data_IF_551877546117
#
_entry.id   IF_551877546117
#
_cell.length_a   1.000
_cell.length_b   1.000
_cell.length_c   1.000
_cell.angle_alpha   90.00
_cell.angle_beta   90.00
_cell.angle_gamma   90.00
#
_symmetry.space_group_name_H-M   'P 1'
#
loop_
_entity.id
_entity.type
_entity.pdbx_description
1 polymer ?
#
# COMPACT_ATOMS: atom_id res chain seq x y z
N UNK A 1 13.07 -11.58 -17.41
CA UNK A 1 13.19 -10.08 -18.50
C UNK A 1 11.54 -10.48 -19.04
N UNK A 2 10.56 -10.18 -18.41
CA UNK A 2 9.05 -10.37 -18.76
C UNK A 2 8.41 -9.50 -19.48
N UNK A 3 8.13 -9.57 -20.65
CA UNK A 3 7.63 -8.64 -21.98
C UNK A 3 6.60 -8.10 -21.25
N UNK A 4 6.56 -7.29 -20.28
CA UNK A 4 5.15 -6.18 -19.89
C UNK A 4 5.13 -5.34 -21.02
N UNK A 5 3.59 -5.38 -22.05
CA UNK A 5 3.33 -4.32 -22.30
C UNK A 5 3.03 -3.39 -21.86
N UNK A 6 2.66 -1.83 -22.34
CA UNK A 6 2.47 -0.72 -21.90
C UNK A 6 1.39 -0.85 -20.70
N UNK A 7 1.47 -0.78 -19.53
CA UNK A 7 0.37 -0.27 -18.95
C UNK A 7 -0.51 1.10 -19.13
N UNK A 8 -1.73 0.07 -19.50
CA UNK A 8 -3.22 1.21 -20.13
C UNK A 8 -3.61 1.35 -18.72
N UNK A 9 -4.33 2.69 -19.31
CA UNK A 9 -5.40 3.93 -18.15
C UNK A 9 -6.54 2.39 -17.57
N UNK A 10 -6.88 1.65 -18.45
CA UNK A 10 -8.20 0.39 -18.28
C UNK A 10 -7.59 -0.61 -16.89
N UNK A 11 -5.72 -1.00 -17.49
CA UNK A 11 -5.22 -1.92 -16.49
C UNK A 11 -5.33 -1.41 -15.26
N UNK A 12 -4.91 0.03 -15.05
CA UNK A 12 -4.89 0.97 -13.79
C UNK A 12 -6.05 0.63 -13.00
N UNK A 13 -7.01 1.43 -13.73
CA UNK A 13 -8.66 0.93 -13.46
C UNK A 13 -8.91 -0.41 -12.65
N UNK A 14 -8.53 -1.27 -13.40
CA UNK A 14 -9.17 -2.51 -13.04
C UNK A 14 -8.37 -2.90 -11.52
N UNK A 15 -7.03 -2.52 -11.53
CA UNK A 15 -6.27 -3.09 -10.30
C UNK A 15 -6.76 -1.90 -8.85
N UNK A 16 -7.48 -0.40 -8.95
CA UNK A 16 -8.18 -0.06 -8.15
C UNK A 16 -9.68 -0.51 -7.92
N UNK A 17 -10.45 -1.31 -9.24
CA UNK A 17 -11.72 -1.86 -8.80
C UNK A 17 -11.81 -3.17 -8.18
N UNK A 18 -10.23 -3.79 -8.25
CA UNK A 18 -10.46 -5.00 -7.77
C UNK A 18 -9.07 -5.14 -6.46
N UNK A 19 -9.12 -3.70 -5.92
CA UNK A 19 -8.39 -3.15 -4.39
C UNK A 19 -6.77 -4.09 -4.31
N UNK A 20 -6.68 -3.89 -5.46
CA UNK A 20 -4.85 -4.73 -5.97
C UNK A 20 -3.96 -3.13 -5.82
N UNK A 21 -4.58 -2.02 -5.47
CA UNK A 21 -3.24 -0.77 -5.13
C UNK A 21 -2.99 -0.62 -3.92
N UNK A 22 -1.99 -0.85 -3.65
CA UNK A 22 -1.26 -0.33 -1.97
C UNK A 22 -0.84 0.74 -2.11
N UNK A 23 -0.17 2.15 -1.70
CA UNK A 23 0.90 2.88 -1.28
C UNK A 23 1.61 1.87 -0.37
N UNK A 24 3.31 2.55 -1.01
CA UNK A 24 4.86 2.14 -0.64
C UNK A 24 4.26 3.20 1.58
N UNK A 25 5.20 2.11 2.27
CA UNK A 25 5.29 2.31 3.35
C UNK A 25 5.74 3.85 3.82
N UNK A 26 6.23 4.08 3.20
CA UNK A 26 7.55 5.80 2.93
C UNK A 26 7.22 6.35 1.45
N UNK A 27 6.34 6.36 0.85
CA UNK A 27 6.17 7.09 -0.26
C UNK A 27 6.59 8.24 -0.26
N UNK A 28 6.96 9.12 -1.39
CA UNK A 28 7.10 10.62 -1.82
C UNK A 28 5.89 11.65 -1.90
N UNK A 29 5.61 12.56 -1.24
CA UNK A 29 4.87 13.26 -1.04
C UNK A 29 5.33 14.74 -1.62
N UNK A 30 4.60 16.01 -2.66
CA UNK A 30 4.48 17.19 -2.66
C UNK A 30 4.09 17.55 -3.59
N UNK A 31 3.54 18.91 -2.90
CA UNK A 31 3.01 20.19 -4.41
C UNK A 31 3.80 21.23 -4.22
N UNK A 32 3.07 21.99 -5.72
CA UNK A 32 3.61 23.23 -5.72
C UNK A 32 2.53 24.05 -4.73
N UNK A 33 3.60 24.96 -4.93
CA UNK A 33 2.96 26.93 -4.20
C UNK A 33 1.31 27.32 -4.96
N UNK A 34 0.22 26.92 -3.74
CA UNK A 34 -0.86 27.82 -4.61
C UNK A 34 -1.93 26.63 -5.27
N UNK A 35 -1.34 25.54 -5.14
CA UNK A 35 -2.13 24.19 -5.67
C UNK A 35 -3.16 23.36 -4.37
N UNK A 36 -4.66 24.06 -5.01
CA UNK A 36 -5.83 23.30 -4.24
C UNK A 36 -5.85 21.57 -4.34
N UNK A 37 -5.02 20.47 -4.57
CA UNK A 37 -5.37 19.64 -4.82
C UNK A 37 -5.98 18.74 -3.07
N UNK A 38 -5.52 19.62 -2.15
CA UNK A 38 -6.12 18.76 -1.24
C UNK A 38 -6.74 19.72 -0.36
N UNK A 39 -7.43 19.23 0.53
CA UNK A 39 -7.42 20.28 2.12
C UNK A 39 -5.93 20.49 2.43
N UNK A 40 -6.06 21.72 2.45
CA UNK A 40 -4.98 22.54 2.73
C UNK A 40 -4.24 21.67 4.72
N UNK A 41 -5.86 21.99 5.09
CA UNK A 41 -5.29 21.10 6.60
C UNK A 41 -4.90 19.66 6.63
N UNK A 42 -5.04 19.25 5.58
CA UNK A 42 -5.16 17.51 5.51
C UNK A 42 -3.78 17.39 4.28
N UNK A 43 -3.39 17.50 3.67
CA UNK A 43 -2.05 17.60 2.80
C UNK A 43 -2.82 16.51 1.53
N UNK A 44 -1.76 16.07 0.80
CA UNK A 44 -2.11 14.82 -0.49
C UNK A 44 -2.53 13.62 0.01
N UNK A 45 -4.12 13.65 0.27
CA UNK A 45 -4.69 12.62 0.85
C UNK A 45 -5.05 11.08 -0.26
N UNK A 46 -4.05 10.49 -0.09
CA UNK A 46 -3.73 9.19 -1.09
C UNK A 46 -5.32 8.37 -1.32
N UNK A 47 -6.83 8.31 -0.47
CA UNK A 47 -7.97 7.37 -0.54
C UNK A 47 -8.63 8.45 -1.28
N UNK A 48 -8.83 10.15 -0.58
CA UNK A 48 -9.51 11.35 -1.44
C UNK A 48 -9.24 11.38 -2.73
N UNK A 49 -7.85 12.15 -2.88
CA UNK A 49 -7.74 12.50 -3.95
C UNK A 49 -7.08 11.59 -5.29
N UNK A 50 -6.28 10.59 -4.40
CA UNK A 50 -5.41 9.92 -5.65
C UNK A 50 -6.03 9.10 -5.95
N UNK A 51 -6.70 8.14 -5.45
CA UNK A 51 -7.75 7.12 -5.74
C UNK A 51 -8.90 6.99 -6.76
N UNK A 52 -9.62 8.34 -7.01
CA UNK A 52 -10.13 8.11 -7.44
C UNK A 52 -9.92 8.92 -8.87
N UNK A 53 -8.92 9.37 -9.33
CA UNK A 53 -7.93 9.73 -10.16
C UNK A 53 -7.82 8.77 -11.32
N UNK A 54 -7.21 7.65 -10.06
CA UNK A 54 -6.69 5.85 -11.24
C UNK A 54 -7.37 5.66 -11.73
N UNK A 55 -8.92 5.99 -11.63
CA UNK A 55 -10.60 5.09 -11.81
C UNK A 55 -10.52 5.91 -13.42
N UNK A 56 -9.74 5.55 -14.74
CA UNK A 56 -9.65 5.75 -15.80
C UNK A 56 -10.01 7.66 -16.77
N UNK A 57 -9.03 8.62 -15.44
CA UNK A 57 -8.55 9.39 -15.89
C UNK A 57 -7.08 9.86 -16.10
N UNK A 58 -6.09 9.01 -15.80
CA UNK A 58 -4.42 9.09 -16.06
C UNK A 58 -4.62 9.35 -17.31
N UNK A 59 -3.11 9.68 -18.00
CA UNK A 59 -2.81 9.41 -18.59
C UNK A 59 -1.38 8.82 -18.25
N UNK A 60 -0.93 7.70 -18.68
CA UNK A 60 -0.14 6.46 -18.03
C UNK A 60 1.09 6.12 -18.77
N UNK A 61 2.42 6.97 -18.74
CA UNK A 61 3.66 6.85 -19.59
C UNK A 61 4.90 6.24 -18.21
N UNK A 62 5.61 5.14 -19.27
CA UNK A 62 6.89 4.49 -18.36
C UNK A 62 7.63 5.71 -17.66
N UNK A 63 8.10 5.13 -16.59
CA UNK A 63 9.31 5.96 -15.67
C UNK A 63 10.79 5.98 -16.78
N UNK A 64 11.49 6.87 -17.25
CA UNK A 64 12.60 6.85 -18.29
C UNK A 64 13.42 6.65 -16.90
N UNK A 65 13.14 6.67 -15.40
CA UNK A 65 14.88 6.96 -14.86
C UNK A 65 14.97 5.33 -14.95
N UNK A 66 16.53 5.30 -14.67
CA UNK A 66 17.29 4.07 -14.61
C UNK A 66 16.98 3.02 -12.95
N UNK A 67 16.89 4.14 -12.41
CA UNK A 67 16.49 3.26 -11.05
C UNK A 67 14.96 2.84 -11.00
N UNK A 68 14.51 2.96 -11.90
CA UNK A 68 12.99 2.37 -12.04
C UNK A 68 12.67 2.17 -13.09
N UNK A 69 13.03 0.37 -13.59
CA UNK A 69 13.02 0.19 -14.64
C UNK A 69 11.38 -0.45 -14.75
N UNK A 70 10.55 -0.47 -13.74
CA UNK A 70 9.61 -1.04 -14.15
C UNK A 70 8.82 0.04 -13.19
N UNK A 71 9.06 1.18 -13.56
CA UNK A 71 8.40 2.33 -12.96
C UNK A 71 7.14 2.64 -13.88
N UNK A 72 6.12 3.37 -13.31
CA UNK A 72 5.11 4.12 -14.23
C UNK A 72 4.94 5.44 -13.62
N UNK A 73 4.26 6.31 -14.33
CA UNK A 73 3.96 7.67 -13.78
C UNK A 73 3.24 8.06 -14.39
N UNK A 74 1.76 8.49 -13.88
CA UNK A 74 0.10 8.55 -14.11
C UNK A 74 0.53 10.36 -14.27
N UNK A 75 -0.68 10.95 -14.56
CA UNK A 75 -0.76 12.48 -15.02
C UNK A 75 -2.69 12.27 -15.14
N UNK A 76 -3.37 13.14 -13.98
CA UNK A 76 -4.56 13.22 -13.78
C UNK A 76 -4.59 14.93 -13.53
N UNK A 77 -6.12 15.52 -14.46
CA UNK A 77 -6.43 16.60 -13.77
C UNK A 77 -7.98 15.96 -12.43
N UNK A 78 -7.44 17.41 -11.39
CA UNK A 78 -8.52 17.58 -10.23
C UNK A 78 -9.40 18.16 -10.54
N UNK A 79 -10.94 17.87 -10.04
CA UNK A 79 -11.47 18.85 -10.38
C UNK A 79 -11.35 20.42 -9.52
N UNK A 80 -10.38 20.30 -8.88
CA UNK A 80 -9.95 21.28 -8.34
C UNK A 80 -8.69 22.40 -9.30
N UNK A 81 -8.74 21.93 -10.66
CA UNK A 81 -8.03 22.44 -11.66
C UNK A 81 -6.29 22.08 -11.86
N UNK A 82 -6.15 21.67 -10.28
CA UNK A 82 -4.31 21.28 -10.96
C UNK A 82 -4.09 20.01 -11.48
N UNK A 83 -2.96 19.47 -11.83
CA UNK A 83 -2.13 18.06 -12.19
C UNK A 83 -1.78 17.35 -10.78
N UNK A 84 -2.20 16.24 -10.91
CA UNK A 84 -2.18 15.16 -9.65
C UNK A 84 -1.11 14.34 -10.91
N UNK A 85 0.40 14.01 -9.98
CA UNK A 85 1.31 13.32 -10.86
C UNK A 85 1.03 12.23 -9.55
N UNK A 86 1.45 10.48 -10.10
CA UNK A 86 1.28 9.56 -9.24
C UNK A 86 2.29 8.68 -9.81
N UNK A 87 3.33 8.47 -9.09
CA UNK A 87 4.55 7.50 -9.32
C UNK A 87 4.04 5.97 -9.05
N UNK A 88 4.37 5.15 -9.59
CA UNK A 88 3.81 3.67 -9.26
C UNK A 88 4.08 2.44 -9.87
N UNK A 89 5.01 1.38 -9.17
CA UNK A 89 5.44 0.07 -9.77
C UNK A 89 4.24 -1.21 -9.81
N UNK A 90 4.65 -2.01 -11.42
CA UNK A 90 4.05 -2.90 -10.95
C UNK A 90 4.16 -3.89 -10.38
N UNK A 91 4.16 -4.40 -9.27
CA UNK A 91 4.75 -5.72 -8.48
C UNK A 91 3.80 -7.13 -8.76
N UNK A 92 4.75 -8.14 -9.52
CA UNK A 92 4.12 -9.02 -9.59
C UNK A 92 4.61 -10.10 -9.07
N UNK A 93 3.97 -11.35 -8.18
CA UNK A 93 4.64 -12.58 -8.11
C UNK A 93 5.09 -13.38 -9.90
N UNK A 94 5.94 -14.31 -9.44
CA UNK A 94 7.58 -15.15 -10.04
C UNK A 94 6.06 -15.48 -11.51
N UNK A 95 4.92 -16.03 -11.28
CA UNK A 95 3.55 -16.53 -12.00
C UNK A 95 3.44 -15.48 -13.49
N UNK A 96 3.51 -14.30 -12.83
CA UNK A 96 2.78 -13.12 -13.66
C UNK A 96 1.31 -12.84 -13.22
N UNK A 97 0.95 -14.15 -12.37
CA UNK A 97 -0.94 -14.24 -12.71
C UNK A 97 -1.12 -13.02 -11.12
N UNK A 98 -0.49 -12.83 -10.30
CA UNK A 98 -0.96 -12.25 -9.09
C UNK A 98 -0.38 -10.67 -9.18
N UNK A 99 -0.38 -9.78 -9.61
CA UNK A 99 -0.21 -8.46 -10.03
C UNK A 99 -0.86 -7.38 -9.32
N UNK A 100 0.23 -6.49 -8.26
CA UNK A 100 -0.30 -5.44 -7.66
C UNK A 100 0.32 -4.08 -7.90
N UNK A 101 -0.41 -2.57 -7.88
CA UNK A 101 0.28 -1.59 -8.37
C UNK A 101 0.64 -1.23 -6.56
N UNK A 102 1.92 -0.41 -6.81
CA UNK A 102 2.09 0.20 -5.71
C UNK A 102 2.46 1.05 -5.75
N UNK A 103 1.64 2.53 -5.04
CA UNK A 103 2.39 3.52 -5.17
C UNK A 103 3.52 4.17 -4.58
N UNK A 104 4.37 4.83 -4.93
CA UNK A 104 5.77 5.00 -4.67
C UNK A 104 5.89 6.67 -4.22
N UNK A 105 5.30 7.42 -5.02
CA UNK A 105 4.78 8.78 -5.47
C UNK A 105 3.74 9.52 -5.41
N UNK A 106 3.26 10.71 -5.06
CA UNK A 106 1.85 11.64 -4.88
C UNK A 106 2.31 12.90 -5.19
N UNK A 107 2.50 13.86 -5.96
CA UNK A 107 2.73 14.91 -6.30
C UNK A 107 1.42 16.04 -6.63
N UNK A 108 1.17 17.18 -6.55
CA UNK A 108 0.32 18.43 -6.90
C UNK A 108 0.84 19.31 -7.53
N UNK A 109 0.56 19.19 -9.09
CA UNK A 109 1.37 20.74 -9.71
C UNK A 109 0.58 21.55 -10.18
N UNK A 110 0.91 23.41 -10.03
CA UNK A 110 0.03 24.16 -10.32
C UNK A 110 0.02 23.67 -12.03
N UNK A 111 -0.66 24.82 -12.67
CA UNK A 111 -1.28 24.71 -14.16
C UNK A 111 -2.35 24.15 -14.86
N UNK A 112 -2.83 25.12 -15.96
CA UNK A 112 -3.84 24.11 -16.45
C UNK A 112 -3.32 23.87 -17.97
N UNK A 113 -1.93 23.94 -18.09
CA UNK A 113 -1.66 23.93 -19.54
C UNK A 113 -1.06 22.51 -19.80
N UNK A 114 -0.46 22.14 -20.85
CA UNK A 114 0.54 20.75 -20.69
C UNK A 114 1.42 20.31 -19.93
N UNK A 115 1.69 19.77 -18.96
CA UNK A 115 2.37 19.43 -18.37
C UNK A 115 4.04 18.82 -19.04
N UNK A 116 5.13 20.08 -18.74
CA UNK A 116 5.97 19.70 -18.73
C UNK A 116 6.81 19.19 -17.91
N UNK A 117 6.54 17.64 -17.41
CA UNK A 117 7.85 16.79 -17.09
C UNK A 117 9.07 16.57 -17.08
N UNK A 118 9.95 16.87 -16.47
CA UNK A 118 11.16 17.00 -16.67
C UNK A 118 11.66 15.38 -16.47
N UNK A 119 10.97 14.19 -16.38
CA UNK A 119 11.49 13.01 -16.93
C UNK A 119 10.71 12.66 -18.06
N UNK A 120 9.52 12.65 -18.29
CA UNK A 120 8.65 11.95 -19.18
C UNK A 120 8.66 12.87 -20.70
N UNK A 121 9.10 14.21 -20.22
CA UNK A 121 8.95 15.42 -21.01
C UNK A 121 7.01 16.40 -21.15
N UNK A 122 7.05 16.51 -22.34
CA UNK A 122 5.41 17.20 -22.68
C UNK A 122 3.98 16.02 -22.85
N UNK A 123 3.30 16.13 -21.06
CA UNK A 123 2.31 14.98 -21.31
C UNK A 123 1.05 16.06 -21.22
N UNK A 124 0.22 15.73 -22.49
CA UNK A 124 -0.90 16.70 -23.43
C UNK A 124 -1.77 15.42 -22.06
N UNK A 125 -3.07 16.67 -21.28
CA UNK A 125 -3.92 15.64 -20.73
C UNK A 125 -5.30 16.21 -21.12
N UNK A 126 -6.23 15.49 -21.29
CA UNK A 126 -7.83 16.26 -21.42
C UNK A 126 -7.89 17.71 -20.69
N UNK A 127 -8.64 18.97 -21.44
CA UNK A 127 -9.19 19.76 -21.24
C UNK A 127 -10.02 19.89 -19.85
N UNK A 128 -10.94 18.99 -20.61
CA UNK A 128 -11.87 18.57 -19.96
C UNK A 128 -11.90 18.49 -18.15
N UNK A 129 -12.06 19.15 -17.26
CA UNK A 129 -12.23 18.86 -15.62
C UNK A 129 -13.01 17.96 -15.36
N UNK A 130 -13.02 17.04 -14.10
CA UNK A 130 -13.88 16.46 -13.74
C UNK A 130 -14.67 17.92 -12.50
N UNK A 131 -15.97 17.45 -12.63
CA UNK A 131 -17.15 17.51 -11.57
C UNK A 131 -16.50 17.65 -10.47
N UNK A 132 -16.26 18.45 -9.18
CA UNK A 132 -16.80 17.59 -7.74
C UNK A 132 -18.17 16.15 -7.39
N UNK A 133 -18.89 16.62 -8.11
CA UNK A 133 -19.91 14.96 -8.18
C UNK A 133 -19.32 13.82 -8.54
N UNK A 134 -18.75 14.39 -9.86
CA UNK A 134 -17.99 12.75 -10.52
C UNK A 134 -17.02 12.62 -10.20
N UNK A 135 -16.08 13.25 -9.38
CA UNK A 135 -15.07 13.09 -8.55
C UNK A 135 -15.58 11.71 -7.20
N UNK A 136 -16.51 12.70 -6.52
CA UNK A 136 -17.41 12.27 -5.51
C UNK A 136 -17.64 10.97 -5.85
N UNK A 137 -18.04 10.87 -6.76
CA UNK A 137 -18.78 9.33 -7.59
C UNK A 137 -18.07 8.34 -7.73
N UNK A 138 -17.01 8.55 -8.35
CA UNK A 138 -15.43 8.03 -8.32
C UNK A 138 -14.78 7.14 -6.94
N UNK A 139 -14.87 8.15 -6.10
CA UNK A 139 -14.97 7.88 -4.57
C UNK A 139 -15.28 6.82 -4.00
N UNK A 140 -16.57 7.37 -4.12
CA UNK A 140 -17.78 6.29 -3.78
C UNK A 140 -17.48 4.72 -4.43
N UNK A 141 -17.39 4.54 -5.82
CA UNK A 141 -16.92 3.68 -6.52
C UNK A 141 -15.74 2.88 -5.66
N UNK A 142 -14.80 3.28 -5.42
CA UNK A 142 -13.59 2.40 -4.79
C UNK A 142 -14.22 2.07 -2.98
N UNK A 143 -15.01 3.37 -2.70
CA UNK A 143 -15.04 2.87 -0.92
C UNK A 143 -16.25 1.34 -1.00
N UNK A 144 -17.11 1.52 -2.03
CA UNK A 144 -17.91 0.45 -2.25
C UNK A 144 -17.30 -1.16 -2.52
N UNK A 145 -16.25 -0.69 -3.37
CA UNK A 145 -14.40 -2.12 -3.87
C UNK A 145 -14.22 -2.59 -2.24
N UNK A 146 -13.74 -1.33 -1.85
CA UNK A 146 -13.10 -1.50 -0.25
C UNK A 146 -13.79 -2.31 0.18
N UNK A 147 -15.31 -2.55 0.72
CA UNK A 147 -15.90 -3.38 1.23
C UNK A 147 -15.76 -5.00 1.00
N UNK A 148 -15.63 -4.80 -0.15
CA UNK A 148 -15.85 -6.50 -0.50
C UNK A 148 -14.40 -7.13 -0.53
N UNK A 149 -13.45 -6.37 0.60
CA UNK A 149 -11.93 -6.39 0.82
C UNK A 149 -11.33 -7.54 0.38
N UNK A 150 -10.67 -7.81 -0.80
CA UNK A 150 -9.84 -8.95 -1.36
C UNK A 150 -8.57 -8.38 -1.72
N UNK A 151 -7.83 -7.51 -0.90
CA UNK A 151 -6.96 -7.53 -0.74
C UNK A 151 -5.40 -8.29 -0.74
N UNK A 152 -5.93 -9.62 -0.83
CA UNK A 152 -5.54 -10.88 -0.54
C UNK A 152 -4.71 -11.06 -1.02
N UNK A 153 -3.34 -11.62 -0.33
CA UNK A 153 -2.41 -12.65 -1.04
C UNK A 153 -0.93 -11.89 -0.74
N UNK A 154 -0.12 -13.55 -0.93
CA UNK A 154 0.96 -13.14 -0.04
C UNK A 154 1.31 -11.76 -1.08
N UNK A 155 1.10 -11.51 -2.48
CA UNK A 155 1.99 -10.52 -2.93
C UNK A 155 1.79 -9.22 -2.89
N UNK A 156 0.45 -8.98 -2.19
CA UNK A 156 0.58 -7.50 -1.73
C UNK A 156 1.47 -7.28 -0.37
N UNK A 157 1.48 -8.38 0.02
CA UNK A 157 2.84 -8.48 1.29
C UNK A 157 3.87 -8.35 1.39
N UNK A 158 4.07 -8.83 0.22
CA UNK A 158 5.75 -9.30 -0.44
C UNK A 158 6.05 -7.49 -1.29
N UNK A 159 5.26 -6.95 -2.03
CA UNK A 159 5.05 -5.53 -2.31
C UNK A 159 5.38 -4.54 -1.62
N UNK A 160 4.78 -4.97 -0.11
CA UNK A 160 4.46 -4.02 0.93
C UNK A 160 6.06 -3.93 2.00
N UNK A 161 6.37 -5.17 1.59
CA UNK A 161 7.90 -5.77 2.39
C UNK A 161 9.07 -4.88 1.57
N UNK A 162 8.49 -5.21 0.23
CA UNK A 162 9.64 -5.00 -0.79
C UNK A 162 9.85 -3.39 -1.05
N UNK A 163 8.49 -2.91 -0.88
CA UNK A 163 9.17 -1.11 -0.64
C UNK A 163 9.69 -0.79 0.93
N UNK A 164 9.59 -1.33 1.73
CA UNK A 164 10.25 -0.77 3.03
C UNK A 164 11.75 -0.56 2.55
N UNK A 165 12.33 0.90 3.33
CA UNK A 165 13.66 1.20 3.40
C UNK A 165 14.66 0.20 4.44
N UNK A 166 15.93 0.10 3.90
CA UNK A 166 16.62 -0.50 4.79
C UNK A 166 16.59 -1.29 5.67
N UNK A 167 16.82 -1.39 6.67
CA UNK A 167 16.60 -3.13 8.38
C UNK A 167 15.29 -3.00 8.48
N UNK A 168 14.08 -1.96 8.03
CA UNK A 168 12.54 -2.34 8.40
C UNK A 168 12.28 -3.07 7.27
N UNK A 169 13.10 -3.26 6.13
CA UNK A 169 12.66 -4.44 5.26
C UNK A 169 12.81 -5.66 5.77
N UNK A 170 14.58 -6.14 6.13
CA UNK A 170 15.02 -7.19 7.06
C UNK A 170 13.99 -7.87 8.23
N UNK A 171 13.55 -7.07 8.90
CA UNK A 171 12.89 -6.99 10.06
C UNK A 171 10.85 -7.55 9.60
N UNK A 172 11.00 -6.99 8.54
CA UNK A 172 9.33 -7.29 7.75
C UNK A 172 9.70 -8.43 7.18
N UNK A 173 10.76 -8.98 6.43
CA UNK A 173 11.09 -10.16 5.43
C UNK A 173 10.79 -11.51 6.67
N UNK A 174 11.57 -11.09 7.54
CA UNK A 174 11.89 -12.26 8.35
C UNK A 174 10.83 -12.37 9.55
N UNK A 175 9.92 -11.42 9.48
CA UNK A 175 8.83 -11.84 10.49
C UNK A 175 7.23 -12.09 9.24
N UNK A 176 7.31 -12.30 7.86
CA UNK A 176 6.75 -13.03 7.23
C UNK A 176 7.11 -14.28 7.50
N UNK A 177 8.45 -14.86 6.60
CA UNK A 177 9.06 -16.15 7.05
C UNK A 177 8.68 -16.65 7.92
N UNK A 178 8.55 -16.41 9.58
CA UNK A 178 8.41 -16.99 10.63
C UNK A 178 6.77 -17.22 10.57
N UNK A 179 5.87 -16.11 10.42
CA UNK A 179 4.78 -16.32 10.28
C UNK A 179 4.53 -17.56 9.55
N UNK A 180 5.32 -17.41 8.33
CA UNK A 180 4.42 -18.76 7.22
C UNK A 180 5.15 -20.45 7.74
N UNK A 181 6.03 -20.17 8.44
CA UNK A 181 7.09 -21.38 8.94
C UNK A 181 6.09 -21.94 9.87
N UNK A 182 5.69 -21.05 10.49
CA UNK A 182 4.77 -21.61 12.06
C UNK A 182 3.19 -21.50 11.82
N UNK A 183 2.79 -21.15 10.58
CA UNK A 183 1.37 -20.93 10.00
C UNK A 183 1.22 -21.50 8.78
N UNK A 184 1.24 -22.81 8.43
CA UNK A 184 1.37 -23.29 6.80
C UNK A 184 0.01 -23.14 6.38
N UNK A 185 -1.17 -22.93 6.48
CA UNK A 185 -2.07 -22.10 5.72
C UNK A 185 -2.66 -20.91 6.15
N UNK A 186 -1.78 -20.06 6.63
CA UNK A 186 -2.36 -18.81 6.93
C UNK A 186 -1.86 -17.72 5.64
N UNK A 187 -3.28 -17.16 5.73
CA UNK A 187 -3.87 -16.03 5.21
C UNK A 187 -3.46 -14.57 5.10
N UNK A 188 -2.69 -14.29 3.79
CA UNK A 188 -1.96 -12.97 3.77
C UNK A 188 -2.69 -11.99 2.89
N UNK A 189 -2.99 -10.45 3.63
CA UNK A 189 -3.70 -9.56 3.13
C UNK A 189 -2.99 -8.09 3.38
N UNK A 190 -2.68 -6.81 2.79
CA UNK A 190 -2.79 -5.36 2.89
C UNK A 190 -3.60 -4.90 3.41
N UNK A 191 -4.61 -4.58 4.30
CA UNK A 191 -5.46 -4.02 4.83
C UNK A 191 -5.12 -2.59 5.45
N UNK A 192 -5.84 -1.42 5.23
CA UNK A 192 -5.87 -0.63 5.57
C UNK A 192 -4.19 0.51 5.54
N UNK A 193 -3.65 0.07 4.75
CA UNK A 193 -1.67 0.05 4.46
C UNK A 193 -1.42 -0.62 5.70
N UNK A 194 -1.70 -1.95 5.96
CA UNK A 194 -0.87 -2.35 6.84
C UNK A 194 -1.13 -4.21 6.79
N UNK A 195 0.26 -5.09 6.42
CA UNK A 195 0.19 -5.83 5.96
C UNK A 195 -0.93 -6.96 7.80
N UNK A 196 -1.36 -7.83 7.48
CA UNK A 196 -2.16 -8.92 8.28
C UNK A 196 -2.40 -10.23 7.86
N UNK A 197 -2.16 -10.82 8.63
CA UNK A 197 -1.80 -12.69 8.86
C UNK A 197 -3.21 -13.33 9.67
N UNK A 198 -3.76 -13.96 8.92
CA UNK A 198 -4.90 -14.60 9.50
C UNK A 198 -5.26 -15.97 8.71
N UNK A 199 -5.75 -16.62 10.15
CA UNK A 199 -6.32 -18.44 9.53
C UNK A 199 -7.39 -18.16 8.84
N UNK A 200 -8.29 -18.95 7.76
CA UNK A 200 -9.76 -19.47 7.44
C UNK A 200 -10.90 -19.14 8.39
N UNK A 201 -11.86 -18.43 8.60
CA UNK A 201 -12.64 -18.77 9.67
C UNK A 201 -12.46 -18.27 10.95
N UNK A 202 -10.86 -18.14 11.13
CA UNK A 202 -10.45 -18.00 12.33
C UNK A 202 -10.26 -16.49 12.64
N UNK A 203 -10.00 -15.50 11.94
CA UNK A 203 -10.05 -14.03 11.36
C UNK A 203 -8.22 -13.58 11.63
N UNK A 204 -8.21 -12.65 11.84
CA UNK A 204 -6.63 -12.29 11.85
C UNK A 204 -6.01 -12.07 13.27
N UNK A 205 -4.83 -13.01 13.05
CA UNK A 205 -4.13 -13.18 14.67
C UNK A 205 -2.94 -11.72 14.96
N UNK A 206 -1.94 -11.48 13.24
CA UNK A 206 -0.82 -10.78 13.84
C UNK A 206 -0.95 -9.85 12.52
N UNK A 207 -0.15 -9.12 12.50
CA UNK A 207 -0.12 -7.70 11.95
C UNK A 207 1.34 -6.67 11.99
N UNK A 208 1.97 -6.18 11.31
CA UNK A 208 3.39 -5.46 11.33
C UNK A 208 2.82 -4.23 10.95
N UNK A 209 3.26 -3.23 11.45
CA UNK A 209 3.51 -1.93 11.30
C UNK A 209 4.74 -0.65 11.13
N UNK A 210 5.15 -0.26 9.98
CA UNK A 210 6.28 -0.02 9.72
C UNK A 210 6.25 1.91 10.46
N UNK A 211 7.04 2.19 11.63
CA UNK A 211 7.34 3.58 12.16
C UNK A 211 8.60 4.02 11.51
N UNK A 212 9.13 5.75 11.75
CA UNK A 212 10.01 6.08 11.28
C UNK A 212 11.41 5.67 12.23
N UNK A 213 10.94 5.04 13.85
CA UNK A 213 12.07 4.44 14.48
C UNK A 213 11.80 3.16 14.83
N UNK A 214 11.09 2.18 14.77
CA UNK A 214 10.69 1.43 15.07
C UNK A 214 9.61 0.47 13.71
N UNK A 215 10.01 -0.91 13.67
CA UNK A 215 8.65 -1.94 13.12
C UNK A 215 7.58 -2.37 14.35
N UNK A 216 6.82 -2.54 14.55
CA UNK A 216 5.97 -3.03 15.36
C UNK A 216 4.99 -4.12 15.16
N UNK A 217 5.71 -5.45 15.80
CA UNK A 217 5.03 -6.60 15.49
C UNK A 217 3.72 -6.99 16.53
N UNK A 218 2.78 -6.41 15.69
CA UNK A 218 1.32 -6.96 16.72
C UNK A 218 0.80 -8.34 16.49
N UNK A 219 -0.12 -9.06 17.60
CA UNK A 219 -0.14 -10.11 17.66
C UNK A 219 -1.91 -9.94 18.04
N UNK A 220 -2.82 -10.45 18.08
CA UNK A 220 -4.04 -10.65 18.15
C UNK A 220 -4.25 -12.02 19.06
N UNK A 221 -5.31 -11.58 20.72
CA UNK A 221 -5.24 -12.97 21.24
C UNK A 221 -6.36 -12.85 22.34
N UNK A 222 -6.89 -13.48 22.85
CA UNK A 222 -8.03 -13.38 23.67
C UNK A 222 -6.79 -13.88 25.32
N UNK A 223 -5.76 -13.94 25.51
CA UNK A 223 -5.17 -13.95 26.44
C UNK A 223 -3.53 -13.82 26.21
N UNK A 224 -3.01 -13.37 27.70
CA UNK A 224 -1.72 -13.15 26.88
C UNK A 224 -0.37 -14.12 26.80
N UNK A 225 0.07 -13.72 25.53
CA UNK A 225 1.36 -14.71 25.37
C UNK A 225 1.80 -14.71 26.00
N UNK A 226 2.47 -16.29 26.46
CA UNK A 226 3.69 -16.55 26.72
C UNK A 226 5.09 -16.93 26.18
N UNK A 227 6.24 -16.38 26.59
CA UNK A 227 6.36 -15.03 27.54
C UNK A 227 5.91 -13.94 26.90
N UNK A 228 5.23 -13.08 27.90
CA UNK A 228 4.64 -11.81 27.37
C UNK A 228 5.19 -10.71 26.46
N UNK A 229 4.83 -10.03 25.24
CA UNK A 229 5.39 -9.41 24.61
C UNK A 229 5.26 -7.83 25.59
N UNK A 230 6.76 -7.40 25.11
CA UNK A 230 6.99 -6.01 25.73
C UNK A 230 5.80 -5.10 25.89
N UNK A 231 4.98 -4.92 24.41
CA UNK A 231 4.44 -3.60 24.51
C UNK A 231 2.94 -4.43 24.18
N UNK A 232 1.96 -3.27 23.82
CA UNK A 232 0.55 -3.82 23.88
C UNK A 232 -0.22 -2.93 24.64
N UNK A 233 -1.39 -3.23 24.24
CA UNK A 233 -2.55 -2.42 25.51
C UNK A 233 -3.32 -3.00 26.34
N UNK A 234 -2.74 -4.65 26.09
CA UNK A 234 -3.63 -5.82 26.50
C UNK A 234 -3.69 -7.45 25.89
N UNK A 235 -4.45 -8.28 26.26
CA UNK A 235 -4.30 -9.93 25.98
C UNK A 235 -4.71 -9.23 24.35
N UNK A 236 -6.00 -8.42 24.34
CA UNK A 236 -6.27 -8.45 22.79
C UNK A 236 -5.57 -8.27 21.86
N UNK A 237 -4.34 -7.16 22.47
CA UNK A 237 -3.73 -6.64 21.23
C UNK A 237 -2.17 -6.60 22.17
N UNK A 238 -1.23 -7.29 21.79
CA UNK A 238 0.25 -7.68 22.20
C UNK A 238 1.34 -6.95 21.31
N UNK A 239 2.31 -6.59 21.60
CA UNK A 239 3.22 -6.11 20.64
C UNK A 239 5.12 -6.16 20.58
N UNK A 240 6.03 -6.63 19.60
CA UNK A 240 7.16 -6.31 19.94
C UNK A 240 7.11 -4.92 18.99
N UNK A 241 7.99 -4.00 19.66
CA UNK A 241 8.60 -2.86 18.62
C UNK A 241 10.29 -3.18 18.35
N UNK A 242 10.69 -3.17 17.88
CA UNK A 242 11.97 -3.67 16.80
C UNK A 242 12.63 -2.60 16.54
N UNK A 243 13.55 -2.44 16.83
CA UNK A 243 14.66 -1.25 16.48
C UNK A 243 16.24 -1.69 15.70
N UNK A 244 16.37 -0.21 15.05
CA UNK A 244 17.69 -0.81 13.95
C UNK A 244 18.56 -1.63 14.59
N UNK A 245 18.65 -1.42 15.93
CA UNK A 245 19.57 -1.80 16.16
C UNK A 245 19.16 -3.34 17.19
N UNK A 246 18.04 -3.73 17.23
CA UNK A 246 17.58 -4.79 18.04
C UNK A 246 18.20 -6.49 17.31
N UNK A 247 18.42 -6.89 18.26
CA UNK A 247 18.00 -8.43 17.20
C UNK A 247 16.99 -9.71 17.39
N UNK A 248 16.13 -9.55 16.09
CA UNK A 248 15.10 -10.47 16.85
C UNK A 248 15.06 -12.07 17.13
N UNK A 249 14.32 -11.92 18.04
CA UNK A 249 14.42 -13.66 18.70
C UNK A 249 13.51 -14.30 17.66
N UNK A 250 13.90 -15.20 16.98
CA UNK A 250 13.13 -15.79 15.72
C UNK A 250 12.31 -16.95 16.46
N UNK A 251 13.14 -17.48 17.33
CA UNK A 251 12.40 -18.43 18.15
C UNK A 251 10.83 -18.06 19.40
N UNK A 252 11.39 -16.72 20.02
CA UNK A 252 10.31 -16.24 20.74
C UNK A 252 9.15 -15.62 19.74
N UNK A 253 9.37 -15.09 18.59
CA UNK A 253 8.37 -14.26 17.70
C UNK A 253 7.46 -15.55 16.75
N UNK A 254 8.72 -16.72 16.49
CA UNK A 254 7.50 -17.86 16.28
C UNK A 254 7.11 -18.57 17.47
N UNK A 255 7.24 -18.44 18.43
CA UNK A 255 5.99 -19.05 19.72
C UNK A 255 5.10 -17.93 19.99
N UNK A 256 5.18 -16.33 20.11
CA UNK A 256 3.97 -15.62 19.64
C UNK A 256 3.02 -15.92 18.46
N UNK A 257 3.79 -16.36 17.08
CA UNK A 257 2.82 -16.68 16.47
C UNK A 257 1.96 -17.86 16.58
N UNK A 258 2.57 -18.84 16.66
CA UNK A 258 2.03 -19.87 16.79
C UNK A 258 0.32 -19.82 18.17
N UNK A 259 0.88 -19.52 19.09
CA UNK A 259 0.04 -18.82 20.40
C UNK A 259 -1.44 -17.84 19.85
N UNK A 260 -0.71 -16.99 18.97
CA UNK A 260 -1.59 -16.09 18.91
C UNK A 260 -2.67 -16.69 17.37
N UNK A 261 -1.96 -17.77 16.60
CA UNK A 261 -2.91 -18.59 15.59
C UNK A 261 -3.63 -19.57 16.24
N UNK A 262 -3.54 -19.81 17.34
CA UNK A 262 -4.36 -21.03 18.04
C UNK A 262 -5.66 -19.55 18.81
N UNK A 263 -5.67 -19.09 18.91
CA UNK A 263 -6.96 -18.07 19.55
C UNK A 263 -7.63 -17.24 18.41
N UNK A 264 -9.08 -16.98 18.77
CA UNK A 264 -9.60 -16.09 17.79
C UNK A 264 -8.93 -14.93 17.44
N UNK A 265 -8.69 -14.76 16.04
CA UNK A 265 -7.78 -13.34 16.03
C UNK A 265 -9.48 -12.58 15.35
N UNK A 266 -9.29 -10.88 15.06
CA UNK A 266 -9.65 -9.61 14.92
C UNK A 266 -10.53 -10.27 13.78
N UNK A 267 -12.04 -10.28 13.74
CA UNK A 267 -12.95 -10.80 13.48
C UNK A 267 -13.19 -9.32 11.97
N UNK A 268 -13.61 -9.18 10.65
CA UNK A 268 -14.47 -7.90 10.11
C UNK A 268 -15.42 -8.26 9.64
#
# INVERSE_FOLDING_TARGET
MSTSGTLSVQRVEEFVLANRVIRAPDYRKSHDEGVQFTDLDRGLQWGADVVPALQGLFRVERDPRDDRPDGWVGFARHWRGATLQVEFDEFSDPSGSDAVLVVTGVFGRAGTETITDKTVGEVALPEQVPTEGEWRDRRKRYEAARRSDDTDGATAVRAYVAALPGWKRDVATRFDEIVGQNVPDVRRAVRYHQPFYGVEGEGWFASFSAFSKHVKLSFVSDSYLEPRPPAGSGPERQALDVTETDTLDEERVGSWVRQAAAHPGMGW
#
